data_IF_321519018859
#
_entry.id   IF_321519018859
#
_cell.length_a   1.000
_cell.length_b   1.000
_cell.length_c   1.000
_cell.angle_alpha   90.00
_cell.angle_beta   90.00
_cell.angle_gamma   90.00
#
_symmetry.space_group_name_H-M   'P 1'
#
loop_
_entity.id
_entity.type
_entity.pdbx_description
1 polymer ?
#
# COMPACT_ATOMS: atom_id res chain seq x y z
N UNK A 1 15.10 79.39 9.06
CA UNK A 1 15.86 78.31 9.08
C UNK A 1 14.69 77.01 8.92
N UNK A 2 14.72 76.37 7.76
CA UNK A 2 13.37 75.45 7.48
C UNK A 2 14.13 74.04 7.74
N UNK A 3 13.91 73.31 8.76
CA UNK A 3 14.35 71.79 8.99
C UNK A 3 13.74 70.91 7.91
N UNK A 4 13.86 70.49 6.87
CA UNK A 4 13.19 69.27 5.83
C UNK A 4 13.52 67.87 7.03
N UNK A 5 12.41 67.28 7.17
CA UNK A 5 12.33 65.99 7.59
C UNK A 5 12.40 64.81 6.63
N UNK A 6 13.59 64.15 6.42
CA UNK A 6 13.45 63.01 5.71
C UNK A 6 12.66 61.70 6.43
N UNK A 7 11.91 61.37 5.78
CA UNK A 7 11.20 60.03 6.49
C UNK A 7 11.38 58.64 5.40
N UNK A 8 11.67 57.53 6.49
CA UNK A 8 12.30 56.25 5.50
C UNK A 8 11.51 55.65 4.28
N UNK A 9 12.67 55.27 3.14
CA UNK A 9 12.10 54.46 1.71
C UNK A 9 11.34 53.06 2.51
N UNK A 10 10.20 53.12 1.41
CA UNK A 10 9.50 51.74 1.70
C UNK A 10 9.96 50.84 0.75
N UNK A 11 10.65 49.83 1.07
CA UNK A 11 11.65 49.15 0.13
C UNK A 11 10.40 47.76 -0.87
N UNK A 12 10.57 47.40 -1.82
CA UNK A 12 9.79 46.54 -2.26
C UNK A 12 9.04 45.62 -1.87
N UNK A 13 7.58 45.23 -1.47
CA UNK A 13 7.25 44.02 -1.44
C UNK A 13 7.43 42.79 -1.80
N UNK A 14 7.78 41.83 -1.36
CA UNK A 14 7.96 40.51 -2.08
C UNK A 14 6.57 40.16 -2.47
N UNK A 15 5.88 39.71 -3.48
CA UNK A 15 4.46 39.51 -3.53
C UNK A 15 4.67 37.92 -3.92
N UNK A 16 4.41 37.58 -2.57
CA UNK A 16 4.07 35.67 -2.24
C UNK A 16 2.71 35.73 -3.22
N UNK A 17 3.16 34.79 -4.60
CA UNK A 17 2.35 34.02 -5.48
C UNK A 17 1.54 32.89 -4.26
N UNK A 18 0.79 32.71 -4.98
CA UNK A 18 -0.41 31.85 -4.78
C UNK A 18 0.43 30.38 -4.42
N UNK A 19 0.99 29.58 -3.40
CA UNK A 19 1.06 28.58 -3.59
C UNK A 19 0.34 27.30 -4.00
N UNK A 20 0.06 26.94 -4.87
CA UNK A 20 -0.67 25.70 -5.11
C UNK A 20 -0.65 24.59 -4.79
N UNK A 21 -0.83 24.08 -3.47
CA UNK A 21 -0.79 23.46 -3.17
C UNK A 21 -1.39 22.03 -3.85
N UNK A 22 -0.63 21.55 -4.68
CA UNK A 22 -0.82 19.72 -5.14
C UNK A 22 -1.49 18.80 -3.90
N UNK A 23 -2.59 19.06 -3.50
CA UNK A 23 -3.30 18.41 -2.69
C UNK A 23 -3.55 16.91 -3.38
N UNK A 24 -2.37 16.02 -3.64
CA UNK A 24 -2.62 14.92 -4.34
C UNK A 24 -1.68 14.11 -3.77
N UNK A 25 -2.25 12.98 -3.14
CA UNK A 25 -1.14 11.77 -2.90
C UNK A 25 -1.48 10.51 -1.79
N UNK A 26 -1.69 11.10 -1.20
CA UNK A 26 -2.13 10.03 0.21
C UNK A 26 -3.22 9.86 0.49
N UNK A 27 -4.56 10.04 -0.20
CA UNK A 27 -6.44 9.55 -0.55
C UNK A 27 -6.34 9.71 -1.42
N UNK A 28 -6.16 9.98 -2.70
CA UNK A 28 -6.59 9.75 -4.03
C UNK A 28 -7.28 8.86 -4.42
N UNK A 29 -8.55 9.06 -3.59
CA UNK A 29 -9.39 7.95 -3.92
C UNK A 29 -11.08 8.80 -3.96
N UNK A 30 -11.09 10.31 -3.71
CA UNK A 30 -12.44 10.71 -3.63
C UNK A 30 -13.29 10.56 -5.32
N UNK A 31 -14.33 9.67 -4.83
CA UNK A 31 -15.08 9.49 -6.27
C UNK A 31 -15.33 10.69 -7.18
N UNK A 32 -14.63 10.97 -8.14
CA UNK A 32 -14.82 11.58 -9.28
C UNK A 32 -16.35 11.03 -10.17
N UNK A 33 -17.29 11.46 -9.67
CA UNK A 33 -18.74 11.19 -10.02
C UNK A 33 -18.38 10.18 -11.75
N UNK A 34 -19.33 9.59 -11.87
CA UNK A 34 -19.33 8.68 -12.91
C UNK A 34 -19.01 9.59 -14.20
N UNK A 35 -17.88 9.67 -15.41
CA UNK A 35 -18.02 9.48 -16.66
C UNK A 35 -18.11 8.21 -16.80
N UNK A 36 -18.85 7.82 -17.58
CA UNK A 36 -19.13 6.15 -18.43
C UNK A 36 -17.67 6.21 -19.55
N UNK A 37 -17.22 5.00 -19.15
CA UNK A 37 -15.86 4.84 -20.16
C UNK A 37 -16.28 5.22 -21.54
N UNK A 38 -15.75 5.99 -22.46
CA UNK A 38 -15.69 6.57 -23.61
C UNK A 38 -15.35 5.09 -24.43
N UNK A 39 -16.14 4.45 -25.10
CA UNK A 39 -16.13 3.40 -26.07
C UNK A 39 -14.43 3.85 -26.98
N UNK A 40 -13.46 3.68 -26.12
CA UNK A 40 -12.11 3.63 -27.01
C UNK A 40 -12.32 2.73 -27.73
N UNK A 41 -11.17 2.28 -28.95
CA UNK A 41 -11.00 1.55 -29.40
C UNK A 41 -9.84 0.58 -29.01
N UNK A 42 -10.26 -0.44 -29.08
CA UNK A 42 -9.51 -1.69 -28.09
C UNK A 42 -8.18 -1.90 -28.70
N UNK A 43 -7.33 -1.98 -27.33
CA UNK A 43 -5.85 -2.15 -27.88
C UNK A 43 -5.79 -3.07 -28.95
N UNK A 44 -4.54 -2.62 -30.31
CA UNK A 44 -4.52 -3.87 -31.56
C UNK A 44 -3.86 -4.85 -30.90
N UNK A 45 -4.37 -5.88 -31.55
CA UNK A 45 -4.51 -7.36 -31.07
C UNK A 45 -2.63 -7.75 -31.12
N UNK A 46 -2.01 -7.75 -30.25
CA UNK A 46 -0.41 -8.24 -30.20
C UNK A 46 -0.71 -9.97 -31.09
N UNK A 47 0.68 -9.69 -32.19
CA UNK A 47 0.70 -10.99 -32.80
C UNK A 47 0.67 -12.21 -31.88
N UNK A 48 0.92 -12.28 -30.81
CA UNK A 48 1.38 -13.41 -30.13
C UNK A 48 0.29 -13.87 -29.38
N UNK A 49 -1.33 -13.61 -29.65
CA UNK A 49 -1.93 -14.20 -29.18
C UNK A 49 -2.96 -14.96 -29.73
N UNK A 50 -2.40 -15.55 -30.79
CA UNK A 50 -3.67 -16.35 -31.84
C UNK A 50 -4.02 -17.67 -30.60
N UNK A 51 -5.37 -17.43 -31.22
CA UNK A 51 -6.84 -18.30 -30.85
C UNK A 51 -7.20 -18.22 -29.54
N UNK A 52 -8.51 -18.66 -29.48
CA UNK A 52 -9.54 -18.77 -28.24
C UNK A 52 -9.07 -19.64 -26.70
N UNK A 53 -7.95 -18.57 -26.19
CA UNK A 53 -7.56 -19.35 -25.04
C UNK A 53 -8.69 -19.05 -24.01
N UNK A 54 -10.06 -20.06 -23.60
CA UNK A 54 -10.87 -19.63 -22.81
C UNK A 54 -9.97 -20.09 -21.15
N UNK A 55 -9.26 -18.64 -20.90
CA UNK A 55 -9.35 -19.13 -19.38
C UNK A 55 -10.46 -18.24 -18.40
N UNK A 56 -10.78 -19.45 -17.40
CA UNK A 56 -11.71 -18.83 -16.19
C UNK A 56 -11.01 -19.03 -14.97
N UNK A 57 -11.31 -17.87 -14.03
CA UNK A 57 -10.77 -17.48 -12.57
C UNK A 57 -12.12 -18.40 -12.06
N UNK A 58 -11.89 -19.21 -11.31
CA UNK A 58 -12.42 -20.19 -10.41
C UNK A 58 -12.71 -18.81 -9.09
N UNK A 59 -14.36 -19.41 -8.62
CA UNK A 59 -15.29 -19.00 -7.98
C UNK A 59 -15.63 -16.96 -8.58
N UNK A 60 -15.00 -16.51 -9.52
CA UNK A 60 -15.49 -15.28 -10.38
C UNK A 60 -16.70 -14.94 -10.50
N UNK A 61 -17.53 -14.45 -10.12
CA UNK A 61 -18.81 -13.76 -10.66
C UNK A 61 -18.56 -13.06 -11.51
N UNK A 62 -17.84 -12.35 -12.39
CA UNK A 62 -17.92 -11.47 -13.60
C UNK A 62 -16.20 -11.52 -13.91
N UNK A 63 -15.65 -11.68 -15.17
CA UNK A 63 -14.53 -11.99 -15.61
C UNK A 63 -14.35 -11.15 -17.05
N UNK A 64 -13.10 -10.68 -17.77
CA UNK A 64 -13.30 -10.13 -18.98
C UNK A 64 -11.59 -11.16 -19.06
N UNK A 65 -11.07 -11.16 -20.27
CA UNK A 65 -9.83 -11.55 -20.77
C UNK A 65 -9.24 -10.52 -22.19
N UNK A 66 -8.12 -10.02 -21.81
CA UNK A 66 -7.67 -9.37 -23.13
C UNK A 66 -6.62 -9.76 -23.17
N UNK A 67 -5.89 -9.80 -24.61
CA UNK A 67 -4.52 -10.19 -25.13
C UNK A 67 -4.13 -8.72 -25.86
N UNK A 68 -3.00 -8.62 -24.61
CA UNK A 68 -2.18 -6.92 -25.01
C UNK A 68 -0.68 -7.12 -25.33
N UNK A 69 -0.04 -6.35 -26.06
CA UNK A 69 0.73 -6.41 -26.54
C UNK A 69 1.68 -6.22 -25.47
N UNK A 70 1.77 -5.20 -24.36
CA UNK A 70 2.16 -4.81 -23.19
C UNK A 70 1.16 -4.79 -22.29
N UNK A 71 2.31 -5.46 -20.98
CA UNK A 71 1.06 -5.77 -19.94
C UNK A 71 1.43 -4.78 -18.75
N UNK A 72 2.44 -3.76 -18.83
CA UNK A 72 3.04 -2.65 -18.02
C UNK A 72 2.40 -1.39 -18.23
N UNK A 73 2.92 -0.57 -17.36
CA UNK A 73 1.76 0.55 -17.04
C UNK A 73 2.12 0.96 -18.41
N UNK A 74 3.21 1.15 -19.10
CA UNK A 74 3.68 2.04 -20.59
C UNK A 74 2.30 1.20 -21.48
N UNK A 75 2.27 0.38 -21.56
CA UNK A 75 1.28 -0.52 -22.41
C UNK A 75 -0.55 -0.34 -22.18
N UNK A 76 -0.55 0.28 -20.98
CA UNK A 76 -1.43 -0.11 -19.99
C UNK A 76 -2.30 1.72 -20.36
N UNK A 77 -1.18 3.00 -19.93
CA UNK A 77 -1.64 3.97 -19.80
C UNK A 77 -2.68 4.65 -20.79
N UNK A 78 -4.07 5.02 -20.24
CA UNK A 78 -4.98 5.31 -20.70
C UNK A 78 -5.87 4.32 -21.62
N UNK A 79 -5.83 3.67 -20.94
CA UNK A 79 -7.34 2.31 -21.29
C UNK A 79 -8.16 1.58 -19.85
N UNK A 80 -9.09 0.59 -20.04
CA UNK A 80 -9.43 0.51 -19.16
C UNK A 80 -8.72 -0.77 -18.31
N UNK A 81 -7.46 -1.43 -18.75
CA UNK A 81 -7.12 -2.11 -17.92
C UNK A 81 -5.66 -1.79 -17.23
N UNK A 82 -5.73 -0.82 -16.88
CA UNK A 82 -5.24 0.31 -15.39
C UNK A 82 -5.81 0.93 -15.29
N UNK A 83 -5.50 1.87 -14.09
CA UNK A 83 -6.11 2.66 -13.61
C UNK A 83 -4.55 3.71 -12.96
N UNK A 84 -4.35 4.72 -13.84
CA UNK A 84 -3.10 5.65 -12.91
C UNK A 84 -3.57 6.79 -11.90
N UNK A 85 -4.80 7.30 -11.88
CA UNK A 85 -5.29 7.83 -10.43
C UNK A 85 -5.05 6.47 -9.14
N UNK A 86 -5.04 5.34 -9.53
CA UNK A 86 -4.85 4.37 -8.12
C UNK A 86 -3.45 4.19 -8.08
N UNK A 87 -2.64 4.97 -8.91
CA UNK A 87 -1.05 4.34 -7.97
C UNK A 87 -0.79 6.11 -7.84
N UNK A 88 -1.23 6.98 -8.19
CA UNK A 88 -1.10 8.13 -7.83
C UNK A 88 0.17 8.41 -6.35
N UNK A 89 1.38 9.00 -6.05
CA UNK A 89 1.89 9.60 -5.32
C UNK A 89 2.69 8.15 -4.34
N UNK A 90 2.25 6.70 -4.76
CA UNK A 90 3.35 5.68 -4.20
C UNK A 90 4.87 5.63 -5.31
N UNK A 91 5.19 6.26 -6.24
CA UNK A 91 6.50 6.12 -7.05
C UNK A 91 6.98 7.57 -7.19
N UNK A 92 8.32 8.02 -6.95
CA UNK A 92 8.81 9.75 -6.89
C UNK A 92 8.66 9.72 -8.70
N UNK A 93 9.01 10.71 -9.52
CA UNK A 93 9.06 11.18 -10.94
C UNK A 93 10.55 10.58 -10.89
N UNK A 94 10.79 9.96 -12.49
CA UNK A 94 11.51 9.66 -12.89
C UNK A 94 11.80 8.16 -12.42
N UNK A 95 10.90 7.35 -11.71
CA UNK A 95 11.04 6.12 -11.69
C UNK A 95 11.17 5.35 -13.09
N UNK A 96 12.28 4.65 -13.76
CA UNK A 96 12.07 3.92 -14.46
C UNK A 96 11.53 2.68 -13.83
N UNK A 97 10.49 2.34 -15.48
CA UNK A 97 10.07 0.86 -15.67
C UNK A 97 10.03 0.22 -16.75
N UNK A 98 10.03 -0.81 -16.72
CA UNK A 98 9.78 -1.91 -17.64
C UNK A 98 8.71 -1.54 -18.71
N UNK A 99 8.98 -1.59 -19.56
CA UNK A 99 8.06 -2.23 -21.36
C UNK A 99 8.31 -3.12 -22.02
N UNK A 100 6.80 -3.00 -22.73
CA UNK A 100 6.90 -4.30 -23.77
C UNK A 100 7.18 -5.94 -23.50
N UNK A 101 6.10 -5.82 -22.72
CA UNK A 101 5.87 -7.42 -22.02
C UNK A 101 4.99 -7.96 -22.54
N UNK A 102 4.39 -8.55 -23.62
CA UNK A 102 3.35 -8.93 -24.06
C UNK A 102 2.59 -10.28 -23.22
N UNK A 103 1.29 -10.04 -23.14
CA UNK A 103 0.38 -11.69 -22.50
C UNK A 103 -0.94 -11.41 -22.78
N UNK A 104 -1.35 -11.89 -21.64
CA UNK A 104 -3.02 -11.65 -21.21
C UNK A 104 -3.52 -10.84 -19.93
N UNK A 105 -4.46 -10.41 -19.97
CA UNK A 105 -4.58 -9.64 -18.77
C UNK A 105 -6.51 -10.40 -18.45
N UNK A 106 -6.42 -10.75 -17.04
CA UNK A 106 -7.77 -11.43 -17.10
C UNK A 106 -8.26 -10.08 -15.57
N UNK A 107 -9.19 -9.27 -15.86
CA UNK A 107 -9.76 -8.76 -14.71
C UNK A 107 -10.91 -9.23 -14.44
N UNK A 108 -11.67 -9.36 -13.03
CA UNK A 108 -12.89 -9.38 -12.84
C UNK A 108 -13.14 -8.85 -11.44
N UNK A 109 -14.06 -9.94 -10.83
CA UNK A 109 -14.28 -9.38 -9.31
C UNK A 109 -15.05 -11.02 -9.02
N UNK A 110 -15.03 -11.15 -7.37
CA UNK A 110 -15.31 -11.95 -6.64
C UNK A 110 -16.68 -11.63 -6.26
N UNK A 111 -17.79 -12.85 -6.02
CA UNK A 111 -19.13 -12.80 -5.29
C UNK A 111 -18.81 -12.15 -4.23
N UNK A 112 -19.09 -10.74 -3.90
CA UNK A 112 -19.35 -10.20 -2.19
C UNK A 112 -20.51 -10.18 -1.67
N UNK A 113 -20.51 -10.51 -0.54
CA UNK A 113 -21.54 -10.70 0.46
C UNK A 113 -21.52 -10.04 1.44
N UNK A 114 -20.90 -8.51 1.63
CA UNK A 114 -20.21 -7.52 2.61
C UNK A 114 -22.21 -6.67 2.33
N UNK A 115 -22.10 -6.36 3.99
CA UNK A 115 -23.31 -5.47 4.28
C UNK A 115 -23.39 -3.80 3.52
N UNK A 116 -22.47 -3.59 2.63
CA UNK A 116 -22.03 -2.31 2.41
C UNK A 116 -21.18 -2.78 0.61
N UNK A 117 -21.62 -2.91 -0.49
CA UNK A 117 -21.34 -3.05 -1.77
C UNK A 117 -22.35 -2.17 -2.27
N UNK A 118 -22.08 -0.90 -2.81
CA UNK A 118 -23.23 -0.38 -3.77
C UNK A 118 -22.82 0.14 -4.88
N UNK A 119 -21.48 -0.50 -5.35
CA UNK A 119 -20.77 -0.74 -6.95
C UNK A 119 -21.18 -1.73 -7.23
N UNK A 120 -21.80 -1.69 -8.69
CA UNK A 120 -22.15 -2.62 -9.47
C UNK A 120 -21.17 -2.59 -11.05
N UNK A 121 -21.32 -4.05 -11.50
CA UNK A 121 -20.62 -4.32 -12.95
C UNK A 121 -18.74 -4.31 -12.16
N UNK A 122 -18.35 -3.11 -13.08
CA UNK A 122 -16.63 -3.07 -13.18
C UNK A 122 -16.24 -2.22 -11.96
N UNK A 123 -17.79 -1.62 -11.22
CA UNK A 123 -17.26 -0.83 -10.02
C UNK A 123 -17.39 -1.50 -8.88
N UNK A 124 -17.77 -3.14 -9.18
CA UNK A 124 -18.03 -3.78 -8.02
C UNK A 124 -16.83 -4.12 -6.86
N UNK A 125 -16.86 -4.40 -5.83
CA UNK A 125 -15.70 -4.63 -4.72
C UNK A 125 -15.37 -6.00 -4.86
N UNK A 126 -14.40 -6.81 -4.29
CA UNK A 126 -13.77 -7.66 -5.03
C UNK A 126 -13.20 -8.07 -6.01
N UNK A 127 -12.39 -6.81 -6.36
CA UNK A 127 -11.68 -6.07 -7.80
C UNK A 127 -10.41 -7.56 -8.01
N UNK A 128 -10.11 -8.00 -8.82
CA UNK A 128 -9.31 -8.58 -9.22
C UNK A 128 -8.38 -8.33 -10.24
N UNK A 129 -7.22 -8.60 -10.62
CA UNK A 129 -6.46 -8.44 -12.02
C UNK A 129 -5.16 -9.86 -11.72
N UNK A 130 -5.39 -10.40 -13.17
CA UNK A 130 -4.71 -11.64 -13.03
C UNK A 130 -3.57 -11.43 -14.48
N UNK A 131 -2.33 -10.63 -14.66
CA UNK A 131 -0.69 -10.70 -16.09
C UNK A 131 -0.26 -11.96 -15.89
N UNK A 132 -0.63 -12.65 -17.14
CA UNK A 132 -0.19 -13.53 -17.54
C UNK A 132 1.18 -13.11 -18.82
N UNK A 133 2.29 -13.05 -18.56
CA UNK A 133 3.24 -12.83 -20.08
C UNK A 133 3.52 -13.59 -20.58
N UNK A 134 3.89 -13.68 -21.96
CA UNK A 134 3.89 -14.91 -22.59
C UNK A 134 5.70 -15.45 -22.72
N UNK A 135 6.28 -14.54 -21.95
CA UNK A 135 7.91 -15.59 -21.89
C UNK A 135 7.84 -15.54 -20.32
N UNK A 136 6.81 -16.23 -19.56
CA UNK A 136 6.44 -16.82 -18.19
C UNK A 136 7.94 -17.61 -17.77
N UNK A 137 8.08 -17.11 -16.61
CA UNK A 137 9.54 -18.01 -15.68
C UNK A 137 9.16 -19.09 -15.01
N UNK A 138 7.79 -19.15 -14.73
CA UNK A 138 7.25 -20.44 -14.20
C UNK A 138 6.94 -19.94 -12.49
N UNK A 139 7.13 -18.43 -11.94
CA UNK A 139 6.49 -17.81 -10.95
C UNK A 139 5.15 -17.23 -10.98
N UNK A 140 4.71 -17.01 -10.22
CA UNK A 140 3.91 -16.00 -9.75
C UNK A 140 3.55 -15.08 -8.72
N UNK A 141 3.92 -13.76 -8.36
CA UNK A 141 3.39 -12.90 -7.54
C UNK A 141 2.57 -12.05 -7.24
N UNK A 142 1.69 -12.03 -6.43
CA UNK A 142 0.59 -11.94 -5.71
C UNK A 142 0.76 -10.74 -4.26
N UNK A 143 -0.15 -9.92 -4.97
CA UNK A 143 -0.25 -8.58 -3.51
C UNK A 143 -1.38 -8.26 -3.63
N UNK A 144 -2.19 -7.76 -2.66
CA UNK A 144 -3.11 -6.78 -2.11
C UNK A 144 -2.89 -5.30 -2.14
N UNK A 145 -3.60 -4.48 -2.56
CA UNK A 145 -3.55 -2.54 -2.79
C UNK A 145 -3.76 -2.56 -1.83
N UNK A 146 -2.37 -0.99 -1.20
CA UNK A 146 -1.96 -0.19 -0.37
C UNK A 146 -3.32 0.67 0.13
N UNK A 147 -3.40 1.34 1.16
CA UNK A 147 -4.30 1.71 1.77
C UNK A 147 -5.71 1.35 1.75
N UNK A 148 -6.84 2.50 0.65
CA UNK A 148 -7.98 2.27 0.30
C UNK A 148 -8.53 2.23 -0.96
N UNK A 149 -7.17 1.48 -1.73
CA UNK A 149 -6.74 1.68 -3.17
C UNK A 149 -7.68 0.43 -4.17
N UNK A 150 -7.59 0.29 -4.88
CA UNK A 150 -8.20 -0.60 -6.39
C UNK A 150 -6.81 -1.63 -6.46
N UNK A 151 -7.29 -2.79 -7.36
CA UNK A 151 -6.37 -3.72 -8.03
C UNK A 151 -5.14 -3.09 -8.80
N UNK A 152 -5.59 -1.83 -9.47
CA UNK A 152 -4.31 -1.29 -9.90
C UNK A 152 -3.18 -1.01 -9.55
N UNK A 153 -3.45 -0.54 -8.41
CA UNK A 153 -2.59 0.80 -7.39
C UNK A 153 -0.81 0.23 -7.47
N UNK A 154 -0.80 -1.30 -7.50
CA UNK A 154 0.67 -1.78 -7.26
C UNK A 154 1.17 -1.42 -8.83
N UNK A 155 0.37 -1.55 -9.63
CA UNK A 155 1.16 -1.48 -11.07
C UNK A 155 2.50 -1.27 -11.57
N UNK A 156 3.01 0.24 -11.44
CA UNK A 156 4.09 0.80 -11.68
C UNK A 156 5.20 0.11 -10.30
N UNK A 157 4.57 0.54 -8.96
CA UNK A 157 5.53 -0.01 -8.38
C UNK A 157 6.39 -1.82 -8.39
N UNK A 158 5.17 -2.31 -8.35
CA UNK A 158 5.40 -4.13 -8.51
C UNK A 158 4.70 -4.79 -9.90
N UNK A 159 3.67 -4.55 -10.27
CA UNK A 159 3.47 -5.24 -11.55
C UNK A 159 4.41 -5.02 -12.89
N UNK A 160 4.78 -3.59 -12.78
CA UNK A 160 5.50 -3.39 -14.30
C UNK A 160 7.49 -4.36 -13.53
N UNK A 161 7.74 -4.31 -12.55
CA UNK A 161 8.74 -4.79 -12.56
C UNK A 161 8.76 -6.46 -12.54
N UNK A 162 7.69 -7.17 -12.02
CA UNK A 162 7.78 -8.99 -11.77
C UNK A 162 7.57 -9.37 -13.54
N UNK A 163 6.69 -8.65 -13.84
CA UNK A 163 6.20 -8.95 -15.22
C UNK A 163 7.61 -8.59 -16.31
N UNK A 164 8.23 -7.89 -15.92
CA UNK A 164 9.78 -7.80 -16.56
C UNK A 164 10.62 -8.78 -16.60
N UNK A 165 10.44 -9.58 -15.85
CA UNK A 165 11.10 -10.58 -14.71
C UNK A 165 10.67 -12.17 -15.59
N UNK A 166 9.60 -12.20 -16.06
CA UNK A 166 8.65 -12.58 -16.44
C UNK A 166 7.86 -13.79 -15.26
N UNK A 167 7.64 -13.13 -14.34
CA UNK A 167 6.36 -13.85 -13.34
C UNK A 167 5.06 -13.54 -13.91
N UNK A 168 3.70 -14.12 -13.64
CA UNK A 168 3.05 -14.34 -13.77
C UNK A 168 2.09 -12.61 -12.07
N UNK A 169 1.50 -12.29 -12.32
CA UNK A 169 1.23 -11.23 -11.67
C UNK A 169 -0.34 -11.47 -11.48
N UNK A 170 -0.81 -11.26 -10.30
CA UNK A 170 -2.10 -10.94 -9.35
C UNK A 170 -2.20 -9.94 -8.26
N UNK A 171 -3.09 -9.24 -8.50
CA UNK A 171 -3.62 -8.39 -7.25
C UNK A 171 -5.05 -8.11 -7.14
N UNK A 172 -5.36 -7.94 -6.02
CA UNK A 172 -6.70 -7.30 -5.64
C UNK A 172 -6.90 -6.16 -4.72
N UNK A 173 -8.29 -5.19 -4.62
CA UNK A 173 -8.65 -4.30 -4.00
C UNK A 173 -9.12 -5.00 -2.60
N UNK A 174 -8.25 -6.29 -2.49
CA UNK A 174 -8.90 -6.69 -0.90
C UNK A 174 -10.09 -7.32 -0.12
N UNK A 175 -11.14 -7.03 -1.32
CA UNK A 175 -12.53 -6.99 -1.02
C UNK A 175 -13.31 -5.60 -0.75
N UNK A 176 -12.69 -4.61 -0.46
CA UNK A 176 -13.60 -3.66 0.01
C UNK A 176 -12.29 -1.91 -0.45
N UNK A 177 -12.44 -1.30 -1.10
CA UNK A 177 -12.06 0.24 -1.11
C UNK A 177 -12.49 1.37 -1.11
N UNK A 178 -11.78 2.71 -1.04
CA UNK A 178 -12.67 3.74 -0.09
C UNK A 178 -12.33 3.85 1.09
N UNK A 179 -12.42 5.00 1.24
CA UNK A 179 -11.96 5.33 3.12
C UNK A 179 -13.25 5.19 3.78
N UNK A 180 -14.35 4.68 3.46
CA UNK A 180 -15.75 4.29 4.63
C UNK A 180 -15.60 2.43 4.03
N UNK A 181 -14.69 2.10 4.00
CA UNK A 181 -14.42 0.67 3.94
C UNK A 181 -15.08 0.04 4.91
N UNK A 182 -14.65 0.25 6.35
CA UNK A 182 -15.63 0.20 7.64
C UNK A 182 -16.87 -0.24 7.90
N UNK A 183 -17.65 -0.06 6.65
CA UNK A 183 -18.96 -0.04 6.86
C UNK A 183 -19.27 -1.77 6.18
N UNK A 184 -18.23 -2.00 5.27
CA UNK A 184 -18.25 -3.34 4.68
C UNK A 184 -18.62 -4.31 5.41
N UNK A 185 -18.18 -4.34 6.35
CA UNK A 185 -18.54 -5.50 8.04
C UNK A 185 -19.50 -5.06 8.60
N UNK A 186 -20.00 -6.90 8.87
CA UNK A 186 -20.99 -6.65 9.72
C UNK A 186 -20.56 -6.71 11.16
N UNK A 187 -19.65 -6.76 11.19
CA UNK A 187 -19.38 -6.61 12.98
C UNK A 187 -17.65 -5.65 13.05
N UNK A 188 -17.14 -5.14 13.80
CA UNK A 188 -16.11 -4.41 14.01
C UNK A 188 -15.03 -5.87 13.60
N UNK A 189 -13.92 -5.03 12.96
CA UNK A 189 -13.03 -6.15 12.47
C UNK A 189 -13.00 -6.78 11.64
N UNK A 190 -14.44 -7.37 10.74
CA UNK A 190 -14.68 -8.22 9.59
C UNK A 190 -14.31 -7.22 8.43
N UNK A 191 -14.09 -6.11 8.26
CA UNK A 191 -14.06 -5.45 6.35
C UNK A 191 -12.25 -5.58 6.71
N UNK A 192 -11.48 -5.81 7.54
CA UNK A 192 -9.83 -5.60 6.91
C UNK A 192 -9.76 -7.29 7.52
N UNK A 193 -10.66 -7.96 8.00
CA UNK A 193 -10.44 -9.57 8.07
C UNK A 193 -10.45 -10.25 6.67
N UNK A 194 -11.53 -9.06 6.14
CA UNK A 194 -11.91 -9.78 4.57
C UNK A 194 -10.67 -9.37 3.30
N UNK A 195 -9.80 -8.58 3.83
CA UNK A 195 -8.56 -8.31 2.93
C UNK A 195 -7.62 -9.82 3.09
N UNK A 196 -7.89 -10.40 4.19
CA UNK A 196 -6.80 -11.88 4.68
C UNK A 196 -7.63 -12.36 3.27
N UNK A 197 -8.66 -12.51 3.60
CA UNK A 197 -9.56 -13.88 2.77
C UNK A 197 -9.99 -13.59 1.08
N UNK A 198 -9.72 -12.25 0.68
CA UNK A 198 -9.45 -12.32 -1.01
C UNK A 198 -8.43 -12.26 -1.43
N UNK A 199 -7.28 -12.01 -0.42
CA UNK A 199 -5.90 -12.51 -1.05
C UNK A 199 -5.96 -13.82 -0.94
N UNK A 200 -6.33 -14.57 -0.33
CA UNK A 200 -5.98 -16.16 -0.06
C UNK A 200 -6.93 -16.67 -1.40
N UNK A 201 -8.08 -16.06 -1.30
CA UNK A 201 -9.02 -16.56 -3.10
C UNK A 201 -8.22 -16.21 -4.04
N UNK A 202 -7.93 -14.71 -4.22
CA UNK A 202 -7.43 -14.20 -5.16
C UNK A 202 -6.01 -15.43 -5.65
N UNK A 203 -5.03 -15.66 -4.67
CA UNK A 203 -4.10 -16.91 -4.74
C UNK A 203 -4.25 -17.99 -5.22
N UNK A 204 -5.32 -18.77 -4.50
CA UNK A 204 -5.81 -19.75 -5.16
C UNK A 204 -6.17 -19.84 -6.37
N UNK A 205 -7.11 -19.25 -7.06
CA UNK A 205 -7.55 -18.78 -8.26
C UNK A 205 -6.32 -18.35 -9.20
N UNK A 206 -5.64 -17.50 -8.76
CA UNK A 206 -4.34 -17.11 -9.37
C UNK A 206 -3.54 -18.33 -10.26
N UNK A 207 -3.23 -19.39 -9.34
CA UNK A 207 -2.37 -20.62 -9.36
C UNK A 207 -3.14 -21.60 -10.48
N UNK A 208 -4.63 -21.56 -10.47
CA UNK A 208 -5.20 -22.46 -11.89
C UNK A 208 -5.22 -21.72 -12.94
N UNK A 209 -5.57 -20.20 -12.83
CA UNK A 209 -5.78 -19.57 -14.10
C UNK A 209 -4.17 -19.53 -14.81
N UNK A 210 -2.86 -19.81 -13.94
CA UNK A 210 -1.53 -19.66 -14.41
C UNK A 210 -1.52 -21.38 -15.25
N UNK A 211 -2.19 -22.14 -14.27
CA UNK A 211 -2.06 -23.55 -14.64
C UNK A 211 -2.82 -23.75 -15.95
N UNK A 212 -3.94 -23.17 -16.67
CA UNK A 212 -4.66 -23.57 -17.54
C UNK A 212 -4.21 -22.74 -18.98
N UNK A 213 -3.07 -21.08 -18.40
CA UNK A 213 -2.31 -20.65 -19.12
C UNK A 213 -1.40 -21.39 -19.97
N UNK A 214 -0.18 -22.26 -18.93
CA UNK A 214 0.87 -22.23 -19.25
C UNK A 214 0.72 -24.07 -19.29
N UNK A 215 -0.03 -24.93 -18.99
CA UNK A 215 -0.29 -26.27 -18.87
C UNK A 215 0.25 -26.54 -17.72
N UNK A 216 0.82 -26.20 -16.67
CA UNK A 216 1.32 -26.31 -15.47
C UNK A 216 1.22 -25.32 -14.31
N UNK A 217 0.77 -25.57 -13.05
CA UNK A 217 0.79 -24.63 -11.98
C UNK A 217 2.54 -23.94 -11.93
N UNK A 218 2.36 -22.96 -11.21
CA UNK A 218 3.60 -21.88 -10.85
C UNK A 218 3.94 -23.02 -9.84
N UNK A 219 5.63 -23.09 -9.97
CA UNK A 219 6.37 -23.90 -9.31
C UNK A 219 6.75 -22.64 -8.14
N UNK A 220 6.70 -21.70 -7.99
CA UNK A 220 7.20 -20.61 -6.87
C UNK A 220 6.45 -19.43 -7.14
N UNK A 221 5.52 -19.28 -5.65
CA UNK A 221 4.50 -18.38 -5.44
C UNK A 221 5.21 -17.16 -4.45
N UNK A 222 4.95 -16.18 -4.65
CA UNK A 222 5.89 -14.68 -3.57
C UNK A 222 4.61 -14.05 -3.64
N UNK A 223 4.26 -13.50 -2.15
CA UNK A 223 3.72 -12.41 -2.04
C UNK A 223 4.45 -11.21 -1.38
N UNK A 224 4.41 -10.12 -2.23
CA UNK A 224 4.60 -8.56 -1.79
C UNK A 224 3.53 -7.91 -2.08
N UNK A 225 3.57 -6.59 -1.06
CA UNK A 225 2.98 -5.16 -1.10
C UNK A 225 3.18 -4.05 -0.43
N UNK A 226 2.37 -3.09 -0.26
CA UNK A 226 2.88 -2.01 -0.02
C UNK A 226 1.50 -1.45 1.33
N UNK A 227 2.19 -1.22 2.64
CA UNK A 227 1.08 -0.70 3.60
C UNK A 227 0.40 -1.78 4.01
N UNK A 228 -0.54 -1.38 4.40
CA UNK A 228 -2.05 -2.67 3.85
C UNK A 228 -1.39 -3.82 2.95
N UNK A 229 -1.03 -3.34 2.22
CA UNK A 229 -0.76 -4.74 0.84
C UNK A 229 0.56 -5.38 1.71
N UNK A 230 1.45 -4.46 2.57
CA UNK A 230 3.01 -5.30 3.19
C UNK A 230 1.74 -5.99 4.34
N UNK A 231 1.17 -5.43 5.14
CA UNK A 231 0.77 -6.26 5.82
C UNK A 231 0.00 -7.58 5.50
N UNK A 232 -0.89 -7.58 4.18
CA UNK A 232 -1.16 -8.82 3.34
C UNK A 232 -0.41 -10.09 3.61
N UNK A 233 1.33 -9.44 2.72
CA UNK A 233 1.89 -10.43 2.92
C UNK A 233 2.67 -10.71 3.82
N UNK A 234 2.66 -10.08 5.01
CA UNK A 234 2.84 -10.37 6.78
C UNK A 234 2.04 -11.68 7.14
N UNK A 235 0.56 -11.22 7.06
CA UNK A 235 -0.70 -12.16 7.32
C UNK A 235 -0.82 -13.88 6.52
N UNK A 236 -0.13 -13.23 5.40
CA UNK A 236 -0.08 -14.78 4.41
C UNK A 236 0.98 -15.34 4.65
N UNK A 237 1.82 -14.78 5.18
CA UNK A 237 3.33 -15.71 5.23
C UNK A 237 3.18 -16.39 6.87
N UNK A 238 2.19 -15.81 7.78
CA UNK A 238 1.76 -16.56 8.98
C UNK A 238 0.92 -17.25 9.03
N UNK A 239 -0.30 -17.05 8.35
CA UNK A 239 -1.49 -18.11 8.15
C UNK A 239 -1.32 -19.02 6.99
N UNK A 240 -1.12 -18.42 6.18
CA UNK A 240 -1.18 -19.08 4.58
C UNK A 240 0.37 -19.78 3.62
N UNK A 241 1.00 -20.03 4.66
CA UNK A 241 2.61 -20.36 4.28
C UNK A 241 2.43 -21.67 3.34
N UNK A 242 1.75 -22.38 3.74
CA UNK A 242 1.57 -23.37 2.35
C UNK A 242 1.65 -22.72 0.51
N UNK A 243 0.43 -21.64 0.67
CA UNK A 243 0.36 -21.03 -0.14
C UNK A 243 1.73 -20.55 -0.96
N UNK A 244 2.45 -19.86 -0.61
CA UNK A 244 3.64 -19.11 -0.93
C UNK A 244 5.27 -19.51 -0.69
N UNK A 245 6.21 -19.48 -1.41
CA UNK A 245 7.65 -19.63 -0.97
C UNK A 245 8.24 -18.96 -0.48
N UNK A 246 7.69 -17.63 -0.48
CA UNK A 246 8.48 -16.25 0.43
C UNK A 246 7.54 -15.12 0.05
N UNK A 247 8.16 -13.90 0.44
CA UNK A 247 7.58 -12.48 0.56
C UNK A 247 8.58 -11.25 0.83
N UNK A 248 8.20 -9.91 0.34
CA UNK A 248 8.33 -8.58 0.73
C UNK A 248 7.33 -8.28 1.30
N UNK A 249 7.81 -7.02 2.32
CA UNK A 249 7.21 -6.54 2.78
C UNK A 249 7.63 -5.20 2.55
N UNK A 250 6.85 -4.27 2.66
CA UNK A 250 7.28 -3.06 2.31
C UNK A 250 6.14 -2.13 2.94
N UNK A 251 6.46 -2.00 4.63
CA UNK A 251 5.86 -0.77 5.48
C UNK A 251 4.27 -1.28 5.77
N UNK A 252 4.71 -2.46 5.80
CA UNK A 252 2.89 -3.04 6.50
C UNK A 252 2.67 -2.87 7.77
N UNK A 253 1.40 -2.59 7.75
CA UNK A 253 0.42 -1.99 8.68
C UNK A 253 0.77 -3.26 10.36
N UNK A 254 1.22 -3.03 11.56
CA UNK A 254 1.51 -4.08 12.46
C UNK A 254 -0.86 -3.55 13.03
N UNK A 255 -1.33 -5.06 13.16
CA UNK A 255 -2.00 -4.72 14.01
C UNK A 255 -1.94 -6.50 15.23
N UNK A 256 -1.80 -5.59 16.54
CA UNK A 256 -1.90 -6.20 17.73
C UNK A 256 -3.17 -6.21 18.45
N UNK A 257 -3.49 -7.29 19.00
CA UNK A 257 -5.01 -7.14 19.99
C UNK A 257 -4.82 -5.97 21.14
N UNK A 258 -3.89 -5.85 21.31
CA UNK A 258 -3.28 -5.51 22.55
C UNK A 258 -1.93 -4.13 22.39
N UNK A 259 -1.98 -3.88 20.79
CA UNK A 259 -0.58 -2.32 20.66
C UNK A 259 0.29 -3.75 20.72
N UNK A 260 1.26 -2.56 19.89
CA UNK A 260 0.64 -1.34 19.41
C UNK A 260 0.27 -1.84 17.86
N UNK A 261 -0.15 -0.67 17.42
CA UNK A 261 -1.09 -0.84 16.50
C UNK A 261 -1.21 0.59 15.82
N UNK A 262 -1.93 1.10 14.75
CA UNK A 262 -2.08 2.27 14.13
C UNK A 262 -2.68 3.50 15.25
N UNK A 263 -3.77 2.47 15.77
CA UNK A 263 -4.24 2.62 17.20
C UNK A 263 -4.19 3.23 18.15
N UNK A 264 -2.77 2.95 18.41
CA UNK A 264 -1.89 3.25 19.69
C UNK A 264 -0.85 4.43 19.49
N UNK A 265 -0.59 4.47 17.74
CA UNK A 265 0.02 5.87 17.39
C UNK A 265 -0.64 7.05 17.06
N UNK A 266 -1.38 6.99 16.39
CA UNK A 266 -2.16 7.72 15.92
C UNK A 266 -2.85 8.96 16.40
N UNK A 267 -3.37 8.51 17.64
CA UNK A 267 -3.76 9.43 18.94
C UNK A 267 -3.00 10.46 18.98
N UNK A 268 -1.84 10.31 19.35
CA UNK A 268 -1.23 11.41 19.83
C UNK A 268 -0.62 11.77 18.76
N UNK A 269 -0.87 11.69 17.04
CA UNK A 269 -0.72 12.71 15.97
C UNK A 269 -1.78 13.37 15.81
N UNK A 270 -2.90 13.42 16.24
CA UNK A 270 -3.78 13.90 15.86
C UNK A 270 -3.88 15.03 17.06
N UNK A 271 -3.55 14.49 18.27
CA UNK A 271 -3.43 15.44 19.81
C UNK A 271 -2.17 16.48 19.26
N UNK A 272 -1.02 16.15 18.59
CA UNK A 272 0.02 17.12 18.21
C UNK A 272 -0.67 17.74 17.52
N UNK A 273 -1.34 17.52 16.43
CA UNK A 273 -1.83 18.24 15.69
C UNK A 273 -3.21 19.24 15.43
N UNK A 274 -3.57 19.42 16.95
CA UNK A 274 -4.37 19.97 17.75
C UNK A 274 -3.74 20.74 18.86
N UNK A 275 -2.28 20.42 18.86
CA UNK A 275 -1.89 21.77 20.04
C UNK A 275 -1.97 21.13 21.06
N UNK A 276 -2.54 19.54 21.61
CA UNK A 276 -3.24 19.17 22.53
C UNK A 276 -1.45 18.21 23.23
N UNK A 277 -0.62 17.78 22.20
CA UNK A 277 0.30 17.18 22.56
C UNK A 277 2.06 17.62 21.56
N UNK A 278 2.92 17.38 22.30
CA UNK A 278 4.30 18.31 22.06
C UNK A 278 4.84 17.30 21.18
N UNK A 279 6.23 17.82 20.59
CA UNK A 279 7.35 16.76 19.82
C UNK A 279 7.54 15.91 20.75
N UNK A 280 8.12 15.72 22.45
CA UNK A 280 8.31 14.75 22.90
C UNK A 280 7.28 13.50 22.79
N UNK A 281 5.82 13.97 23.42
CA UNK A 281 4.78 12.66 22.76
C UNK A 281 4.81 12.20 21.48
N UNK A 282 5.43 12.79 20.49
CA UNK A 282 5.35 12.24 19.10
C UNK A 282 6.36 11.30 18.77
N UNK A 283 7.77 11.59 19.81
CA UNK A 283 8.85 10.93 19.80
C UNK A 283 8.88 9.56 20.63
N UNK A 284 7.83 9.62 21.28
CA UNK A 284 7.35 8.31 22.46
C UNK A 284 6.69 7.77 21.75
N UNK A 285 5.62 8.35 20.56
CA UNK A 285 4.68 7.45 19.83
C UNK A 285 5.60 6.64 19.00
N UNK A 286 6.84 6.91 18.40
CA UNK A 286 7.68 6.32 17.69
C UNK A 286 7.74 7.02 16.54
N UNK A 287 7.79 8.26 16.54
CA UNK A 287 7.75 8.81 15.45
C UNK A 287 9.30 9.43 15.09
N UNK A 288 10.21 9.41 14.31
CA UNK A 288 11.40 9.70 14.07
C UNK A 288 11.75 11.15 14.25
N UNK A 289 12.84 11.35 14.95
CA UNK A 289 13.12 12.72 15.10
C UNK A 289 14.43 12.97 13.53
N UNK A 290 13.86 14.18 12.95
CA UNK A 290 14.48 14.91 11.62
C UNK A 290 13.04 14.45 10.51
N UNK A 291 11.84 14.12 10.88
CA UNK A 291 10.83 13.52 10.19
C UNK A 291 9.44 14.41 10.58
N UNK A 292 10.42 15.94 11.32
CA UNK A 292 9.21 17.13 11.60
C UNK A 292 8.95 17.39 10.82
N UNK A 293 9.67 17.84 9.24
CA UNK A 293 8.80 18.36 8.17
C UNK A 293 7.76 18.02 7.24
N UNK A 294 7.86 16.40 7.64
CA UNK A 294 6.33 16.01 7.04
C UNK A 294 5.45 16.09 8.27
N UNK A 295 5.36 16.17 8.99
CA UNK A 295 4.34 16.20 9.94
C UNK A 295 3.46 17.55 9.42
N UNK A 296 3.38 18.25 8.72
CA UNK A 296 2.11 19.21 8.58
C UNK A 296 1.45 18.37 7.33
N UNK A 297 1.94 17.81 6.44
CA UNK A 297 1.58 17.51 5.70
C UNK A 297 0.67 16.74 5.72
N UNK A 298 1.04 15.45 6.76
CA UNK A 298 0.15 14.07 7.12
C UNK A 298 -0.71 14.56 7.83
N UNK A 299 -0.79 15.41 8.73
CA UNK A 299 -1.37 16.12 9.74
C UNK A 299 -2.75 17.02 8.95
N UNK A 300 -2.93 17.26 7.95
CA UNK A 300 -3.73 17.32 6.78
C UNK A 300 -4.21 16.51 5.77
N UNK A 301 -3.78 15.38 5.54
CA UNK A 301 -4.15 14.67 4.99
C UNK A 301 -4.08 13.25 5.39
N UNK A 302 -3.54 12.50 6.33
CA UNK A 302 -3.58 11.48 6.53
C UNK A 302 -4.29 11.19 8.01
N UNK A 303 -3.65 11.73 9.51
CA UNK A 303 -3.77 11.38 10.90
C UNK A 303 -5.09 11.43 10.79
N UNK A 304 -5.72 12.25 10.62
CA UNK A 304 -6.73 12.68 10.99
C UNK A 304 -7.76 11.45 10.44
N UNK A 305 -7.95 11.18 8.98
CA UNK A 305 -8.94 10.51 8.39
C UNK A 305 -8.07 8.50 8.65
N UNK A 306 -7.58 8.57 8.67
CA UNK A 306 -6.63 6.95 9.37
C UNK A 306 -7.45 6.79 10.66
N UNK A 307 -7.03 7.66 11.45
CA UNK A 307 -7.64 7.45 13.06
C UNK A 307 -9.01 7.18 13.49
N UNK A 308 -10.04 8.20 12.35
CA UNK A 308 -11.43 8.06 12.48
C UNK A 308 -11.92 6.46 11.81
N UNK A 309 -11.34 6.56 10.82
CA UNK A 309 -11.62 5.34 9.96
C UNK A 309 -11.34 4.05 10.20
N UNK A 310 -10.20 3.95 10.95
CA UNK A 310 -9.49 2.54 11.53
C UNK A 310 -10.31 2.29 13.16
N UNK A 311 -10.80 3.40 13.79
CA UNK A 311 -11.53 3.28 15.14
C UNK A 311 -12.23 3.05 14.69
N UNK A 312 -13.80 3.36 13.55
CA UNK A 312 -14.44 3.12 12.89
C UNK A 312 -15.05 1.77 12.94
N UNK A 313 -13.95 0.92 12.34
CA UNK A 313 -14.06 -0.41 12.23
C UNK A 313 -13.75 -1.09 12.93
N UNK A 314 -12.87 -0.91 14.11
CA UNK A 314 -12.35 -1.88 15.63
C UNK A 314 -13.26 -1.06 16.79
N UNK A 315 -13.39 0.10 16.61
CA UNK A 315 -14.30 0.27 17.69
C UNK A 315 -15.59 1.51 17.52
N UNK A 316 -16.35 1.20 16.73
CA UNK A 316 -17.91 2.19 16.26
C UNK A 316 -18.68 2.83 17.51
N UNK A 317 -18.22 2.35 18.50
CA UNK A 317 -19.16 2.69 19.97
C UNK A 317 -18.41 4.03 20.46
N UNK A 318 -17.03 4.01 20.41
CA UNK A 318 -15.96 4.87 20.51
C UNK A 318 -16.89 6.31 20.98
N UNK A 319 -17.28 6.71 19.33
CA UNK A 319 -17.80 8.09 19.33
C UNK A 319 -18.70 7.86 18.45
N UNK A 320 -20.01 7.70 18.76
CA UNK A 320 -21.21 7.98 18.10
C UNK A 320 -21.39 9.04 16.97
N UNK A 321 -21.23 10.41 17.23
CA UNK A 321 -21.28 11.37 16.81
C UNK A 321 -20.17 11.74 15.50
N UNK A 322 -19.12 10.64 15.31
CA UNK A 322 -17.99 11.54 14.62
C UNK A 322 -17.61 9.75 14.09
N UNK A 323 -18.48 9.21 13.44
CA UNK A 323 -18.33 8.20 12.90
C UNK A 323 -17.02 7.98 11.82
N UNK A 324 -17.02 6.80 10.97
CA UNK A 324 -15.73 6.92 10.29
C UNK A 324 -15.79 8.13 8.91
N UNK A 325 -14.87 8.22 8.11
CA UNK A 325 -14.82 9.17 6.69
C UNK A 325 -16.11 8.30 5.97
N UNK A 326 -16.53 9.45 4.97
CA UNK A 326 -17.90 8.47 4.16
C UNK A 326 -17.13 8.81 2.85
N UNK A 327 -17.13 8.10 1.78
CA UNK A 327 -17.01 8.46 0.22
C UNK A 327 -17.77 9.65 -0.24
N UNK A 328 -19.38 9.66 0.41
CA UNK A 328 -19.96 10.36 -0.14
C UNK A 328 -20.03 12.20 0.50
N UNK A 329 -18.59 12.38 1.25
CA UNK A 329 -18.34 13.39 2.14
C UNK A 329 -17.30 14.48 1.26
N UNK A 330 -17.47 15.29 1.20
CA UNK A 330 -16.41 16.59 0.54
C UNK A 330 -15.08 15.81 1.36
N UNK A 331 -13.83 17.25 0.51
CA UNK A 331 -12.55 15.98 0.86
C UNK A 331 -12.40 16.59 2.22
N UNK A 332 -12.69 17.64 2.59
CA UNK A 332 -12.71 18.25 4.00
C UNK A 332 -13.23 17.86 5.44
N UNK A 333 -14.27 17.19 4.69
CA UNK A 333 -15.09 16.54 5.60
C UNK A 333 -14.23 15.35 6.08
N UNK A 334 -14.02 14.77 4.83
CA UNK A 334 -13.28 13.43 4.77
C UNK A 334 -11.46 13.20 5.76
N UNK A 335 -10.84 14.47 5.57
CA UNK A 335 -9.71 14.52 6.51
C UNK A 335 -9.82 15.22 7.50
N UNK A 336 -10.84 15.85 8.01
CA UNK A 336 -11.14 16.73 8.96
C UNK A 336 -11.27 15.53 10.52
N UNK A 337 -10.45 15.70 11.18
CA UNK A 337 -10.43 14.72 12.50
C UNK A 337 -11.23 14.73 13.35
N UNK A 338 -11.60 13.47 14.35
CA UNK A 338 -12.37 14.13 15.70
C UNK A 338 -11.45 14.55 16.31
N UNK A 339 -12.35 15.32 17.20
CA UNK A 339 -11.72 16.03 18.24
C UNK A 339 -11.53 14.89 19.36
N UNK A 340 -12.46 14.07 19.85
CA UNK A 340 -11.79 12.59 20.93
C UNK A 340 -11.14 11.80 20.18
N UNK A 341 -10.47 11.82 18.65
CA UNK A 341 -9.40 10.67 18.58
C UNK A 341 -8.42 10.80 19.44
N UNK A 342 -7.87 12.52 19.72
CA UNK A 342 -7.08 12.64 20.02
C UNK A 342 -6.79 12.12 21.87
N UNK A 343 -7.93 12.11 22.23
CA UNK A 343 -7.94 11.53 23.69
C UNK A 343 -8.09 9.49 23.88
N UNK A 344 -8.13 8.90 22.56
CA UNK A 344 -8.46 7.42 22.30
C UNK A 344 -7.13 6.84 22.93
N UNK A 345 -7.43 5.92 23.72
CA UNK A 345 -6.41 5.22 24.46
C UNK A 345 -7.09 3.56 24.35
N UNK A 346 -6.54 2.78 23.50
CA UNK A 346 -6.82 1.14 23.06
C UNK A 346 -7.19 0.44 24.38
N UNK A 347 -5.96 1.00 25.15
CA UNK A 347 -5.92 0.10 26.45
C UNK A 347 -7.05 0.22 27.17
N UNK A 348 -7.75 0.90 27.58
CA UNK A 348 -8.94 1.60 28.07
C UNK A 348 -9.90 1.17 27.55
N UNK A 349 -10.22 0.45 26.24
CA UNK A 349 -10.98 0.33 25.43
C UNK A 349 -12.08 -1.29 25.74
N UNK A 350 -13.41 -1.30 25.86
CA UNK A 350 -13.98 -2.45 25.78
C UNK A 350 -13.47 -3.85 25.20
N UNK A 351 -13.65 -5.16 25.82
CA UNK A 351 -12.82 -6.51 25.39
C UNK A 351 -13.32 -6.77 24.36
N UNK A 352 -14.73 -6.24 23.72
CA UNK A 352 -14.78 -6.30 22.41
C UNK A 352 -14.16 -5.46 21.49
N UNK A 353 -13.82 -4.66 21.49
CA UNK A 353 -12.43 -3.90 20.67
C UNK A 353 -10.93 -4.90 20.38
N UNK A 354 -10.77 -5.71 21.69
CA UNK A 354 -9.76 -6.46 21.55
C UNK A 354 -10.36 -7.84 20.57
N UNK A 355 -11.18 -8.04 21.29
CA UNK A 355 -11.76 -9.06 20.17
C UNK A 355 -11.89 -8.85 19.03
N UNK A 356 -11.76 -7.77 18.18
CA UNK A 356 -12.04 -7.04 16.67
C UNK A 356 -10.76 -6.85 15.80
N UNK A 357 -9.68 -6.38 17.26
CA UNK A 357 -8.58 -6.59 16.46
C UNK A 357 -7.46 -8.20 16.42
N UNK A 358 -8.39 -9.38 17.21
CA UNK A 358 -7.32 -10.65 16.92
C UNK A 358 -7.71 -11.21 15.94
N UNK A 359 -8.71 -10.84 14.97
CA UNK A 359 -9.29 -11.63 13.58
C UNK A 359 -8.11 -10.76 12.73
N UNK A 360 -7.12 -10.04 13.09
CA UNK A 360 -6.24 -9.54 12.03
C UNK A 360 -4.84 -9.69 12.81
N UNK A 361 -5.06 -9.32 13.71
CA UNK A 361 -3.51 -9.87 14.90
C UNK A 361 -2.26 -10.59 13.78
N UNK A 362 -1.33 -9.83 13.66
CA UNK A 362 0.04 -10.59 13.54
C UNK A 362 0.75 -11.15 14.45
N UNK A 363 1.38 -12.14 14.56
CA UNK A 363 1.97 -12.75 15.72
C UNK A 363 3.88 -13.54 15.60
N UNK A 364 3.90 -13.04 14.56
CA UNK A 364 5.55 -12.94 14.19
C UNK A 364 5.86 -14.80 13.89
N UNK A 365 4.93 -15.28 13.38
CA UNK A 365 5.17 -16.84 13.94
C UNK A 365 5.65 -17.28 11.63
N UNK A 366 5.99 -16.25 11.09
CA UNK A 366 5.92 -16.65 9.39
C UNK A 366 6.63 -18.03 9.44
N UNK A 367 6.16 -18.55 8.47
CA UNK A 367 6.19 -19.76 7.44
C UNK A 367 7.57 -19.85 6.50
N UNK A 368 7.64 -18.90 6.23
CA UNK A 368 8.47 -18.90 4.92
C UNK A 368 9.33 -17.49 4.97
N UNK A 369 10.39 -17.44 4.29
CA UNK A 369 11.28 -16.24 4.03
C UNK A 369 10.97 -14.67 3.72
N UNK A 370 11.16 -13.84 4.15
CA UNK A 370 10.54 -12.82 4.18
C UNK A 370 11.55 -11.60 4.40
N UNK A 371 11.41 -10.40 3.39
CA UNK A 371 12.47 -9.23 3.90
C UNK A 371 11.04 -8.36 3.89
N UNK A 372 11.41 -7.54 4.81
CA UNK A 372 10.87 -6.18 5.49
C UNK A 372 12.08 -4.98 5.08
N UNK A 373 11.35 -4.28 4.50
CA UNK A 373 11.79 -2.88 4.09
C UNK A 373 11.37 -1.66 4.72
N UNK A 374 11.25 -1.12 5.37
CA UNK A 374 11.15 -0.01 6.22
C UNK A 374 11.82 1.69 6.40
N UNK A 375 11.09 2.85 5.73
CA UNK A 375 11.71 4.22 5.82
C UNK A 375 12.02 4.42 7.33
N UNK A 376 13.05 4.97 7.68
CA UNK A 376 13.07 5.57 8.77
C UNK A 376 12.47 7.06 9.41
N UNK A 377 12.07 7.56 8.08
CA UNK A 377 11.35 8.98 8.41
C UNK A 377 9.60 9.02 8.23
N UNK A 378 9.30 7.25 7.94
CA UNK A 378 7.96 6.85 7.71
C UNK A 378 6.91 7.92 9.23
N UNK A 379 6.40 8.41 8.98
CA UNK A 379 4.88 9.75 9.46
C UNK A 379 3.92 8.88 9.49
N UNK A 380 3.39 8.05 8.05
CA UNK A 380 2.48 7.18 8.55
C UNK A 380 2.32 6.03 9.45
N UNK A 381 3.45 5.41 9.39
CA UNK A 381 3.43 4.10 10.10
C UNK A 381 4.63 3.87 10.75
N UNK A 382 4.93 4.72 11.79
CA UNK A 382 6.34 4.98 12.35
C UNK A 382 7.10 3.94 12.40
N UNK A 383 8.36 3.60 12.07
CA UNK A 383 9.12 2.44 12.18
C UNK A 383 9.31 1.73 13.63
N UNK A 384 9.47 2.77 14.70
CA UNK A 384 9.62 2.02 16.26
C UNK A 384 8.46 1.37 16.60
N UNK A 385 7.47 2.19 16.23
CA UNK A 385 5.62 1.35 16.66
C UNK A 385 5.21 0.40 15.72
N UNK A 386 5.66 -0.07 14.20
CA UNK A 386 5.59 -0.98 13.16
C UNK A 386 6.97 -2.13 13.04
N UNK A 387 7.14 -1.86 12.13
CA UNK A 387 8.21 -2.81 11.46
C UNK A 387 9.41 -3.11 12.44
N UNK A 388 9.74 -2.41 12.77
CA UNK A 388 10.89 -2.46 13.91
C UNK A 388 9.97 -3.77 15.45
N UNK A 389 9.28 -3.34 15.65
CA UNK A 389 8.22 -4.06 16.96
C UNK A 389 8.01 -5.66 16.12
N UNK A 390 7.62 -5.58 14.83
CA UNK A 390 6.63 -6.46 14.10
C UNK A 390 8.46 -7.35 14.10
N UNK A 391 9.36 -7.25 13.43
CA UNK A 391 10.90 -7.92 13.69
C UNK A 391 11.22 -8.79 14.77
N UNK A 392 10.71 -7.68 16.35
CA UNK A 392 11.27 -8.06 17.50
C UNK A 392 10.16 -9.77 17.54
N UNK A 393 9.47 -9.47 16.99
CA UNK A 393 7.47 -10.52 17.52
C UNK A 393 7.86 -12.09 16.14
N UNK A 394 9.07 -11.64 15.44
CA UNK A 394 9.18 -12.70 14.53
C UNK A 394 10.62 -13.66 15.05
N UNK A 395 11.40 -12.80 15.96
CA UNK A 395 12.51 -13.13 16.88
C UNK A 395 12.05 -13.91 17.99
N UNK A 396 11.13 -13.35 18.45
CA UNK A 396 10.33 -13.93 19.78
C UNK A 396 9.54 -15.42 19.62
N UNK A 397 9.18 -15.46 18.02
CA UNK A 397 8.51 -16.16 17.57
C UNK A 397 9.55 -17.60 17.14
N UNK A 398 10.97 -17.42 17.30
CA UNK A 398 11.94 -18.29 16.90
C UNK A 398 11.69 -18.38 15.05
N UNK A 399 11.46 -17.71 14.89
CA UNK A 399 11.33 -17.26 13.28
C UNK A 399 12.55 -16.42 12.61
N UNK A 400 13.38 -15.90 13.37
CA UNK A 400 14.27 -14.58 12.96
C UNK A 400 15.24 -15.40 11.91
N UNK A 401 15.73 -16.67 11.70
CA UNK A 401 16.46 -17.37 10.23
C UNK A 401 15.56 -17.19 9.11
N UNK A 402 13.98 -17.13 9.33
CA UNK A 402 13.59 -16.64 7.81
C UNK A 402 13.51 -15.26 7.79
N UNK A 403 14.12 -14.30 8.36
CA UNK A 403 13.43 -12.81 8.29
C UNK A 403 14.43 -12.00 8.23
N UNK A 404 14.66 -11.05 7.35
CA UNK A 404 15.60 -10.21 7.08
C UNK A 404 15.40 -8.91 6.94
N UNK A 405 15.33 -7.83 8.41
CA UNK A 405 15.20 -6.39 8.03
C UNK A 405 15.95 -5.37 7.80
N UNK A 406 15.45 -4.48 6.68
CA UNK A 406 15.91 -3.20 5.99
C UNK A 406 15.88 -1.91 6.31
N UNK A 407 16.33 -0.99 7.38
CA UNK A 407 16.05 0.26 7.16
C UNK A 407 16.25 1.15 6.10
N UNK A 408 15.59 1.68 5.91
CA UNK A 408 16.00 2.65 4.66
C UNK A 408 16.23 3.90 4.67
N UNK A 409 17.35 4.41 5.44
CA UNK A 409 17.94 5.74 5.26
C UNK A 409 16.95 7.26 4.50
N UNK A 410 16.56 7.86 5.24
CA UNK A 410 15.14 8.64 4.22
C UNK A 410 14.44 8.49 3.57
N UNK A 411 13.90 6.95 3.56
CA UNK A 411 12.69 6.57 3.30
C UNK A 411 11.44 7.39 4.21
N UNK A 412 10.49 6.90 3.46
CA UNK A 412 9.61 7.43 3.58
C UNK A 412 8.13 6.54 3.59
N UNK A 413 7.00 6.75 3.95
CA UNK A 413 5.70 5.53 3.46
C UNK A 413 5.59 5.39 2.28
N UNK A 414 5.73 6.10 1.48
CA UNK A 414 5.51 6.06 -0.22
C UNK A 414 6.52 6.86 -1.17
N UNK A 415 6.85 6.96 -1.88
CA UNK A 415 8.25 7.50 -2.72
C UNK A 415 8.07 8.78 -2.98
N UNK A 416 6.59 9.01 -3.43
CA UNK A 416 5.45 10.72 -4.07
C UNK A 416 6.13 12.07 -3.29
N UNK A 417 6.26 11.64 -1.85
CA UNK A 417 7.31 12.68 -1.33
C UNK A 417 8.21 13.23 -1.60
N UNK A 418 9.24 12.11 -2.20
CA UNK A 418 10.86 12.41 -2.94
C UNK A 418 10.87 13.79 -3.52
N UNK A 419 9.88 13.63 -4.92
CA UNK A 419 10.23 15.22 -5.58
C UNK A 419 9.97 16.19 -4.81
N UNK A 420 9.57 16.37 -3.73
CA UNK A 420 9.16 17.74 -2.98
C UNK A 420 10.40 18.34 -2.09
N UNK A 421 11.03 16.64 -1.44
CA UNK A 421 12.31 17.08 -0.59
C UNK A 421 13.26 16.05 -1.51
N UNK A 422 14.03 16.23 -2.62
CA UNK A 422 14.58 15.19 -2.78
C UNK A 422 16.36 15.25 -2.08
N UNK A 423 16.49 16.20 -1.47
CA UNK A 423 18.03 16.40 -0.98
C UNK A 423 17.48 15.83 1.07
N UNK A 424 16.51 15.43 1.59
CA UNK A 424 16.38 14.85 2.25
C UNK A 424 15.98 13.60 2.45
N UNK A 425 15.01 13.14 1.19
CA UNK A 425 13.85 11.95 1.21
C UNK A 425 15.13 11.01 -0.01
N UNK A 426 14.68 9.57 0.38
CA UNK A 426 15.26 8.27 -0.59
C UNK A 426 14.14 7.43 -0.98
N UNK A 427 14.01 7.34 -2.35
CA UNK A 427 12.75 6.52 -2.80
C UNK A 427 13.29 4.83 -1.74
N UNK A 428 12.37 4.22 -1.96
CA UNK A 428 12.66 3.01 -1.21
C UNK A 428 12.13 2.11 -2.56
N UNK A 429 11.35 2.52 -3.30
CA UNK A 429 10.54 1.71 -4.97
C UNK A 429 12.11 0.55 -5.37
N UNK A 430 13.33 1.27 -5.26
CA UNK A 430 14.72 0.03 -5.96
C UNK A 430 14.95 -0.01 -4.73
N UNK A 431 14.68 -0.02 -3.78
CA UNK A 431 15.34 -1.28 -2.48
C UNK A 431 14.43 -2.58 -2.73
N UNK A 432 12.23 -2.15 -3.05
CA UNK A 432 12.27 -3.14 -2.71
C UNK A 432 12.43 -3.97 -4.49
N UNK A 433 12.18 -3.44 -5.29
CA UNK A 433 13.05 -4.42 -6.53
C UNK A 433 14.40 -5.41 -5.91
N UNK A 434 15.07 -4.57 -5.79
CA UNK A 434 16.58 -5.41 -5.11
C UNK A 434 16.44 -6.21 -3.98
N UNK A 435 15.80 -6.31 -3.37
CA UNK A 435 14.97 -6.76 -1.95
C UNK A 435 14.27 -8.18 -2.80
N UNK A 436 13.36 -7.84 -3.72
CA UNK A 436 12.48 -8.67 -4.14
C UNK A 436 13.54 -10.06 -5.06
N UNK A 437 14.52 -9.39 -6.19
CA UNK A 437 15.81 -10.14 -6.25
C UNK A 437 16.35 -11.13 -5.04
N UNK A 438 16.65 -10.62 -3.78
CA UNK A 438 17.40 -11.22 -3.28
C UNK A 438 16.67 -12.07 -2.82
N UNK A 439 15.00 -12.24 -2.50
CA UNK A 439 14.23 -13.14 -1.93
C UNK A 439 14.31 -14.53 -2.67
N UNK A 440 13.81 -13.67 -4.36
CA UNK A 440 13.85 -15.05 -4.96
C UNK A 440 15.51 -15.87 -4.99
N UNK A 441 16.79 -14.92 -5.17
CA UNK A 441 17.71 -15.80 -4.97
C UNK A 441 17.95 -16.69 -3.67
N UNK A 442 17.61 -15.86 -2.41
CA UNK A 442 17.27 -17.20 -1.64
C UNK A 442 16.42 -18.36 -1.39
N UNK A 443 14.92 -18.22 -1.84
CA UNK A 443 14.48 -19.16 -1.86
C UNK A 443 14.87 -20.26 -2.72
N UNK A 444 15.43 -19.56 -4.42
CA UNK A 444 15.80 -20.52 -5.33
C UNK A 444 16.83 -21.04 -5.34
N UNK A 445 17.80 -20.43 -5.03
CA UNK A 445 19.55 -21.01 -5.11
C UNK A 445 19.59 -21.03 -3.41
N UNK A 446 19.39 -20.81 -2.54
CA UNK A 446 19.74 -20.85 -1.56
C UNK A 446 20.50 -19.79 -0.83
N UNK A 447 21.13 -18.79 -1.71
CA UNK A 447 21.69 -17.83 -1.65
C UNK A 447 21.43 -16.88 -0.69
N UNK A 448 21.31 -16.57 0.96
CA UNK A 448 20.80 -16.06 1.86
C UNK A 448 21.14 -14.87 1.57
N UNK A 449 19.71 -13.59 1.92
CA UNK A 449 20.55 -12.03 1.60
C UNK A 449 21.59 -11.58 2.92
N UNK A 450 22.22 -10.45 2.59
CA UNK A 450 22.65 -9.47 3.48
C UNK A 450 21.72 -9.73 4.90
N UNK A 451 22.60 -9.67 6.21
CA UNK A 451 22.16 -9.26 7.28
C UNK A 451 21.32 -7.71 7.36
N UNK A 452 20.49 -8.19 8.42
CA UNK A 452 19.94 -6.95 9.07
C UNK A 452 20.76 -5.83 9.04
N UNK A 453 20.25 -4.57 8.36
CA UNK A 453 20.69 -3.44 7.90
C UNK A 453 20.11 -1.66 7.83
N UNK A 454 21.13 -0.90 8.04
CA UNK A 454 20.32 0.30 7.51
C UNK A 454 21.36 0.20 6.55
N UNK A 455 20.07 0.69 5.44
CA UNK A 455 20.46 1.07 4.13
C UNK A 455 20.98 2.38 3.59
N UNK A 456 21.70 3.21 3.91
CA UNK A 456 22.32 4.22 3.67
C UNK A 456 21.81 5.26 2.70
N UNK A 457 21.13 6.26 2.76
CA UNK A 457 20.98 6.88 1.46
C UNK A 457 22.34 7.21 0.92
N UNK A 458 22.36 7.41 -0.38
CA UNK A 458 23.42 7.45 -1.08
C UNK A 458 23.85 9.16 -1.36
N UNK A 459 25.35 9.21 -1.25
CA UNK A 459 25.70 10.68 -1.63
C UNK A 459 25.58 11.16 -2.73
N UNK A 460 25.25 10.32 -4.13
CA UNK A 460 24.95 10.69 -5.55
C UNK A 460 24.59 9.45 -5.92
N UNK A 461 24.70 9.97 -7.34
CA UNK A 461 24.11 8.97 -8.35
C UNK A 461 22.74 8.98 -8.69
N UNK A 462 22.32 7.95 -8.92
CA UNK A 462 20.89 7.15 -9.39
C UNK A 462 19.82 7.21 -8.59
N UNK A 463 19.42 7.74 -7.30
CA UNK A 463 18.90 7.88 -6.34
C UNK A 463 17.06 7.17 -6.23
N UNK A 464 16.63 7.23 -7.62
CA UNK A 464 15.25 7.33 -7.58
C UNK A 464 15.44 5.64 -8.21
N UNK A 465 16.20 4.80 -8.79
CA UNK A 465 16.56 4.01 -9.80
C UNK A 465 17.59 2.77 -9.16
N UNK A 466 18.01 3.48 -7.84
CA UNK A 466 19.54 1.91 -7.94
C UNK A 466 18.77 2.30 -6.12
N UNK A 467 19.27 1.07 -5.90
CA UNK A 467 19.06 0.35 -4.15
C UNK A 467 20.07 -0.57 -4.00
N UNK A 468 21.48 -1.01 -4.00
CA UNK A 468 22.38 -2.03 -4.00
C UNK A 468 22.10 -2.78 -2.50
N UNK A 469 21.21 -3.80 -2.14
CA UNK A 469 20.81 -4.44 -0.85
C UNK A 469 22.52 -5.23 -0.91
N UNK A 470 23.41 -5.46 -1.15
CA UNK A 470 24.65 -5.96 -1.31
C UNK A 470 25.70 -5.57 -0.27
#
# INVERSE_FOLDING_TARGET
MRRTRTGPERGPGARRGPVTVLLATALAAVAVTGAAPASGAGPERGAGCAGPERLRVPGAEHQRVACLVDLTTAGLAGTAYTDMADQAGLTAAGTRNPSGVPGRQVDGYFPDDSSFNTTHGWNHDAQFVIRLPERWNGGLVVTGAPGTRKQYAADTAISDHVLSLGYAYAATDKGNSTVDFYRDGKRPGDAVAEWNRRTTELTLAAKKVVAQRYGKAPHRTYVTGISNGGYLARWQLENRPELYDGGVDWEGSLWTADGPSLLTSLPTAVAHGTGAADDAAMYRAGFARGSEFLWEYHRTAYWGVTQKTYRAEFDPSYDPACPGASAGSTVEEILAPCASDARYDLQRRPASVRRALEKVTLTGRIGKPMLTLHGDLDTLLPLAADSAVYSRMIDRAGAGRLHRFYTVAGGTHTDGLYDTHPDRLRPILPCHRSAFEALTAWVERGTPPPADRTVARPSGGDVVNSCPLR
#
